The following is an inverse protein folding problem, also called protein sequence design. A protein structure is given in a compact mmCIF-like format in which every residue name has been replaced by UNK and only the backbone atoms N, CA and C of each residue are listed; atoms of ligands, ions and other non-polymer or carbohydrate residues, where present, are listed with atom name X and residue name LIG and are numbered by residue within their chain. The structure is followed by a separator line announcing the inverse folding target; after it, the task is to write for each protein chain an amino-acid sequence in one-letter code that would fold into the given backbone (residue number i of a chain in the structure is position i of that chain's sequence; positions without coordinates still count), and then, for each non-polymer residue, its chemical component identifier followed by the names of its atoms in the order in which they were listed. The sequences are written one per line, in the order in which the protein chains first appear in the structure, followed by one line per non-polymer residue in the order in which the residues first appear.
data_IF_966092216577
#
_entry.id   IF_966092216577
#
_cell.length_a   1.000
_cell.length_b   1.000
_cell.length_c   1.000
_cell.angle_alpha   90.00
_cell.angle_beta   90.00
_cell.angle_gamma   90.00
#
_symmetry.space_group_name_H-M   'P 1'
#
loop_
_entity.id
_entity.type
_entity.pdbx_description
1 polymer ?
#
# COMPACT_ATOMS: atom_id res chain seq x y z
N UNK A 1 -58.63 -19.20 12.27
CA UNK A 1 -57.52 -18.98 11.67
C UNK A 1 -56.75 -17.72 12.55
N UNK A 2 -55.50 -18.30 13.15
CA UNK A 2 -55.07 -17.01 14.49
C UNK A 2 -54.24 -15.77 13.03
N UNK A 3 -54.56 -14.47 14.28
CA UNK A 3 -53.77 -13.13 13.25
C UNK A 3 -52.06 -13.46 13.59
N UNK A 4 -51.34 -12.88 12.41
CA UNK A 4 -50.35 -11.74 12.12
C UNK A 4 -49.31 -12.10 13.43
N UNK A 5 -48.66 -13.29 13.07
CA UNK A 5 -47.65 -14.16 13.22
C UNK A 5 -46.65 -12.76 12.55
N UNK A 6 -46.14 -11.48 11.82
CA UNK A 6 -45.41 -10.78 11.38
C UNK A 6 -43.87 -10.83 12.67
N UNK A 7 -43.17 -12.27 11.81
CA UNK A 7 -41.83 -12.08 12.76
C UNK A 7 -41.02 -11.24 11.90
N UNK A 8 -40.63 -9.95 12.20
CA UNK A 8 -39.80 -8.98 12.05
C UNK A 8 -38.43 -9.85 11.82
N UNK A 9 -37.81 -10.23 11.27
CA UNK A 9 -36.74 -11.17 11.37
C UNK A 9 -35.61 -9.66 11.75
N UNK A 10 -34.62 -9.09 12.43
CA UNK A 10 -34.53 -7.83 12.23
C UNK A 10 -33.42 -7.97 11.44
N UNK A 11 -33.35 -7.44 10.09
CA UNK A 11 -32.93 -7.05 9.49
C UNK A 11 -31.23 -6.83 9.70
N UNK A 12 -30.24 -8.23 9.57
CA UNK A 12 -29.19 -8.38 10.31
C UNK A 12 -28.33 -7.54 10.27
N UNK A 13 -28.00 -6.49 11.23
CA UNK A 13 -27.21 -5.06 11.58
C UNK A 13 -25.37 -6.40 11.77
N UNK A 14 -25.36 -7.29 10.35
CA UNK A 14 -24.25 -7.59 10.03
C UNK A 14 -24.02 -6.98 8.47
N UNK A 15 -24.84 -5.95 7.74
CA UNK A 15 -23.98 -5.05 6.73
C UNK A 15 -23.06 -4.71 6.54
N UNK A 16 -21.76 -5.86 6.88
CA UNK A 16 -20.58 -5.74 5.91
C UNK A 16 -20.04 -4.26 6.46
N UNK A 17 -19.01 -4.74 7.16
CA UNK A 17 -17.87 -3.55 8.02
C UNK A 17 -17.17 -3.27 6.59
N UNK A 18 -17.51 -2.29 6.40
CA UNK A 18 -16.96 -2.30 4.38
C UNK A 18 -15.41 -1.78 4.68
N UNK A 19 -14.89 -3.46 4.63
CA UNK A 19 -13.36 -3.66 4.57
C UNK A 19 -12.96 -3.18 3.21
N UNK A 20 -13.79 -2.93 2.22
CA UNK A 20 -13.33 -1.78 0.99
C UNK A 20 -13.31 -0.72 0.95
N UNK A 21 -13.43 -0.12 2.07
CA UNK A 21 -12.57 1.20 2.55
C UNK A 21 -11.16 0.89 3.04
N UNK A 22 -10.42 0.61 1.83
CA UNK A 22 -9.13 -0.10 1.68
C UNK A 22 -8.91 1.67 1.73
N UNK A 23 -7.78 2.05 2.82
CA UNK A 23 -7.40 3.60 2.99
C UNK A 23 -6.55 3.92 1.65
N UNK A 24 -7.60 4.66 1.05
CA UNK A 24 -6.93 5.22 -0.26
C UNK A 24 -6.04 5.82 -0.15
N UNK A 25 -4.69 5.68 0.45
CA UNK A 25 -3.37 6.31 0.73
C UNK A 25 -3.68 7.68 -0.48
N UNK A 26 -3.64 8.74 0.29
CA UNK A 26 -3.53 9.75 -0.84
C UNK A 26 -2.28 10.12 -1.82
N UNK A 27 -1.13 9.35 -1.11
CA UNK A 27 0.05 9.30 -2.56
C UNK A 27 0.42 7.76 -2.57
N UNK A 28 -0.09 7.66 -4.01
CA UNK A 28 0.15 5.94 -4.03
C UNK A 28 1.47 6.49 -5.11
N UNK A 29 2.52 5.99 -5.07
CA UNK A 29 3.53 5.79 -5.35
C UNK A 29 3.39 5.11 -6.52
N UNK A 30 3.67 5.16 -8.21
CA UNK A 30 3.91 4.65 -9.02
C UNK A 30 4.62 3.47 -9.28
N UNK A 31 4.81 1.98 -9.76
CA UNK A 31 5.48 1.04 -10.03
C UNK A 31 6.95 1.88 -10.57
N UNK A 32 6.97 2.91 -11.77
CA UNK A 32 7.63 3.34 -12.12
C UNK A 32 8.55 4.32 -11.27
N UNK A 33 8.10 4.88 -9.96
CA UNK A 33 8.97 5.98 -9.58
C UNK A 33 10.22 5.17 -8.25
N UNK A 34 9.65 3.37 -8.06
CA UNK A 34 10.30 2.60 -7.52
C UNK A 34 11.46 2.20 -8.25
N UNK A 35 11.22 1.79 -9.50
CA UNK A 35 12.16 1.64 -10.40
C UNK A 35 13.62 2.55 -10.63
N UNK A 36 12.74 4.28 -10.29
CA UNK A 36 13.73 4.78 -10.83
C UNK A 36 15.13 5.07 -10.09
N UNK A 37 14.36 5.11 -8.75
CA UNK A 37 14.68 4.80 -6.97
C UNK A 37 16.08 4.32 -7.24
N UNK A 38 15.43 2.92 -7.46
CA UNK A 38 16.75 1.65 -7.47
C UNK A 38 18.02 2.05 -8.32
N UNK A 39 17.75 2.43 -9.89
CA UNK A 39 18.13 2.92 -10.69
C UNK A 39 19.50 3.96 -10.10
N UNK A 40 19.07 4.64 -9.61
CA UNK A 40 19.69 5.76 -9.17
C UNK A 40 20.36 5.18 -8.03
N UNK A 41 20.35 4.47 -6.86
CA UNK A 41 20.66 3.81 -5.93
C UNK A 41 21.76 2.88 -6.20
N UNK A 42 21.82 2.54 -7.56
CA UNK A 42 22.80 1.28 -8.37
C UNK A 42 23.95 2.41 -9.13
N UNK A 43 23.48 3.39 -9.13
CA UNK A 43 24.41 4.60 -9.67
C UNK A 43 25.43 5.12 -8.79
N UNK A 44 25.02 5.45 -7.33
CA UNK A 44 25.25 6.09 -6.22
C UNK A 44 26.13 5.11 -5.74
N UNK A 45 25.96 3.72 -5.79
CA UNK A 45 26.79 2.63 -4.98
C UNK A 45 27.55 2.22 -6.36
N UNK A 46 27.72 1.93 -7.10
CA UNK A 46 28.53 1.75 -8.46
C UNK A 46 29.56 2.87 -8.20
N UNK A 47 29.22 4.55 -8.23
CA UNK A 47 30.18 5.61 -8.23
C UNK A 47 30.87 5.43 -7.24
N UNK A 48 30.11 4.94 -6.08
CA UNK A 48 30.97 5.55 -4.72
C UNK A 48 31.93 3.72 -4.75
N UNK A 49 31.86 2.86 -5.06
CA UNK A 49 32.67 1.63 -5.33
C UNK A 49 33.89 1.59 -6.18
N UNK A 50 33.55 2.32 -7.34
CA UNK A 50 34.81 2.84 -8.17
C UNK A 50 35.38 3.72 -8.34
N UNK A 51 34.91 5.10 -7.24
CA UNK A 51 35.64 6.12 -6.75
C UNK A 51 35.81 6.22 -5.52
N UNK A 52 35.21 5.27 -4.63
CA UNK A 52 35.38 5.59 -3.01
C UNK A 52 36.54 5.43 -2.69
N UNK A 53 37.74 4.40 -3.04
CA UNK A 53 38.80 4.16 -2.26
C UNK A 53 39.70 5.59 -3.10
N UNK A 54 39.22 5.81 -3.99
CA UNK A 54 40.15 7.35 -4.42
C UNK A 54 39.34 8.46 -3.55
N UNK A 55 38.30 8.73 -2.91
CA UNK A 55 38.07 9.94 -2.45
C UNK A 55 37.89 9.32 -1.09
N UNK A 56 37.90 8.56 -0.36
CA UNK A 56 37.85 8.20 0.95
C UNK A 56 39.31 7.95 1.54
N UNK A 57 40.34 7.86 0.41
CA UNK A 57 41.90 8.16 1.06
C UNK A 57 42.71 6.46 1.63
N UNK A 58 41.85 5.59 1.48
CA UNK A 58 41.95 4.48 2.16
C UNK A 58 42.51 3.51 0.96
#
# INVERSE_FOLDING_TARGET
MPQDNKISMPSGMGGLMRYFDEYKSKIRIKPGHIIIMVIVVIVIMTFLYTYGNRLLGI
#
